data_IF_666949088897
#
_entry.id   IF_666949088897
#
_cell.length_a   1.000
_cell.length_b   1.000
_cell.length_c   1.000
_cell.angle_alpha   90.00
_cell.angle_beta   90.00
_cell.angle_gamma   90.00
#
_symmetry.space_group_name_H-M   'P 1'
#
loop_
_entity.id
_entity.type
_entity.pdbx_description
1 polymer ?
#
# COMPACT_ATOMS: atom_id res chain seq x y z
N UNK A 1 -10.80 -11.90 -11.45
CA UNK A 1 -9.88 -10.97 -10.89
C UNK A 1 -9.87 -11.99 -9.35
N UNK A 2 -8.50 -11.64 -9.13
CA UNK A 2 -7.96 -13.02 -8.14
C UNK A 2 -8.49 -11.91 -6.69
N UNK A 3 -8.63 -12.69 -5.74
CA UNK A 3 -8.75 -12.03 -4.46
C UNK A 3 -7.20 -11.28 -3.40
N UNK A 4 -7.56 -10.31 -2.33
CA UNK A 4 -6.73 -9.92 -2.49
C UNK A 4 -6.18 -11.05 -0.99
N UNK A 5 -4.65 -11.52 -1.40
CA UNK A 5 -4.27 -12.10 -0.31
C UNK A 5 -4.38 -11.68 1.17
N UNK A 6 -4.07 -10.63 1.16
CA UNK A 6 -3.89 -9.52 2.56
C UNK A 6 -4.80 -8.58 2.31
N UNK A 7 -5.40 -7.82 3.12
CA UNK A 7 -6.22 -6.45 3.30
C UNK A 7 -5.77 -5.90 4.73
N UNK A 8 -4.82 -4.52 4.84
CA UNK A 8 -4.70 -3.71 5.97
C UNK A 8 -5.33 -2.64 6.10
N UNK A 9 -6.17 -2.17 7.23
CA UNK A 9 -6.69 -1.08 7.04
C UNK A 9 -5.72 -0.40 8.28
N UNK A 10 -5.77 0.98 7.73
CA UNK A 10 -4.72 2.30 8.34
C UNK A 10 -3.02 1.63 8.29
N UNK A 11 -2.55 1.56 7.72
CA UNK A 11 -1.45 1.24 7.22
C UNK A 11 -0.46 2.55 6.86
N UNK A 12 0.82 2.02 7.34
CA UNK A 12 2.27 3.30 6.55
C UNK A 12 2.68 2.44 5.40
N UNK A 13 2.74 2.89 4.53
CA UNK A 13 3.29 2.29 3.03
C UNK A 13 4.64 3.15 2.48
N UNK A 14 5.76 2.46 2.63
CA UNK A 14 6.90 3.12 1.79
C UNK A 14 7.14 2.27 0.63
N UNK A 15 7.13 3.43 -0.87
CA UNK A 15 6.95 2.50 -1.86
C UNK A 15 7.93 3.32 -3.25
N UNK A 16 8.00 2.78 -3.55
CA UNK A 16 8.79 3.25 -5.85
C UNK A 16 7.62 4.03 -6.41
N UNK A 17 7.49 5.06 -6.99
CA UNK A 17 7.06 5.60 -8.14
C UNK A 17 7.00 4.96 -9.62
N UNK A 18 6.73 4.94 -10.30
CA UNK A 18 7.00 4.97 -11.65
C UNK A 18 8.15 5.61 -12.25
N UNK A 19 8.70 6.67 -11.88
CA UNK A 19 9.43 7.57 -12.17
C UNK A 19 10.99 7.28 -11.18
N UNK A 20 10.53 6.51 -10.23
CA UNK A 20 12.22 6.27 -9.53
C UNK A 20 12.08 6.81 -7.99
N UNK A 21 10.77 7.81 -7.58
CA UNK A 21 11.02 8.24 -6.48
C UNK A 21 10.57 7.50 -5.52
N UNK A 22 10.75 7.77 -4.11
CA UNK A 22 10.11 7.25 -3.21
C UNK A 22 9.19 7.99 -2.54
N UNK A 23 8.17 7.07 -2.46
CA UNK A 23 7.00 7.81 -1.39
C UNK A 23 6.35 7.05 -0.21
N UNK A 24 6.36 7.86 0.66
CA UNK A 24 5.71 7.29 2.09
C UNK A 24 4.72 7.52 2.61
N UNK A 25 3.30 7.18 2.75
CA UNK A 25 1.76 7.18 3.01
C UNK A 25 1.02 6.32 4.57
N UNK A 26 1.07 7.35 4.84
CA UNK A 26 0.01 6.46 6.17
C UNK A 26 -1.16 7.24 6.24
N UNK A 27 -2.43 6.15 7.21
CA UNK A 27 -3.48 6.20 7.48
C UNK A 27 -3.96 5.66 6.33
N UNK A 28 -3.24 4.29 5.35
CA UNK A 28 -4.42 4.29 4.12
C UNK A 28 -4.74 3.24 4.35
N UNK A 29 -5.72 2.57 3.49
CA UNK A 29 -6.13 0.99 3.23
C UNK A 29 -5.59 0.01 2.07
N UNK A 30 -4.65 -1.02 2.27
CA UNK A 30 -4.03 -2.23 1.66
C UNK A 30 -4.34 -3.10 1.29
N UNK A 31 -4.42 -3.17 -0.25
CA UNK A 31 -5.00 -4.69 -0.52
C UNK A 31 -3.88 -5.37 -1.07
N UNK A 32 -2.81 -6.70 -0.65
CA UNK A 32 -1.96 -7.02 -1.17
C UNK A 32 -2.53 -8.14 -2.00
N UNK A 33 -2.05 -8.16 -2.95
CA UNK A 33 -2.37 -8.89 -4.08
C UNK A 33 -1.13 -10.37 -4.82
N UNK A 34 -0.67 -11.03 -5.45
CA UNK A 34 0.24 -11.15 -6.04
C UNK A 34 1.56 -10.76 -6.50
N UNK A 35 0.53 -9.89 -7.54
CA UNK A 35 2.35 -8.86 -8.51
C UNK A 35 1.59 -7.97 -7.44
N UNK A 36 0.94 -7.17 -7.20
CA UNK A 36 0.43 -6.02 -7.08
C UNK A 36 0.05 -5.54 -5.75
N UNK A 37 -0.10 -4.45 -5.23
CA UNK A 37 -0.29 -3.48 -4.00
C UNK A 37 -1.09 -2.51 -3.90
N UNK A 38 -2.85 -2.77 -3.88
CA UNK A 38 -3.61 -1.50 -4.16
C UNK A 38 -3.61 -0.54 -2.88
N UNK A 39 -3.25 0.69 -2.74
CA UNK A 39 -2.86 1.32 -2.00
C UNK A 39 -4.38 2.42 -2.33
N UNK A 40 -5.19 2.82 -1.13
CA UNK A 40 -6.09 3.33 -1.17
C UNK A 40 -6.13 4.44 -0.21
N UNK A 41 -6.00 5.75 -0.90
CA UNK A 41 -6.32 7.22 0.70
C UNK A 41 -6.93 7.82 -0.09
N UNK A 42 -7.40 9.14 0.69
CA UNK A 42 -8.65 10.25 0.41
C UNK A 42 -8.89 10.62 -1.05
N UNK A 43 -7.99 10.56 -1.51
CA UNK A 43 -8.68 10.61 -3.09
C UNK A 43 -8.60 9.56 -4.21
N UNK A 44 -8.20 8.51 -3.42
CA UNK A 44 -8.40 7.32 -4.75
C UNK A 44 -7.22 6.06 -4.33
N UNK A 45 -7.97 5.51 -5.10
CA UNK A 45 -6.47 4.62 -4.87
C UNK A 45 -5.46 4.11 -6.34
N UNK A 46 -4.27 3.54 -5.85
CA UNK A 46 -3.32 3.43 -6.54
C UNK A 46 -2.85 2.08 -6.59
N UNK A 47 -2.39 1.87 -8.29
CA UNK A 47 -1.14 0.37 -7.87
C UNK A 47 0.05 0.32 -7.96
N UNK A 48 0.36 -0.25 -7.34
CA UNK A 48 1.79 -0.42 -6.96
C UNK A 48 2.32 -1.83 -7.42
N UNK A 49 3.14 -2.20 -8.43
CA UNK A 49 3.72 -3.42 -8.36
C UNK A 49 4.58 -3.97 -6.90
N UNK A 50 3.95 -4.99 -7.11
CA UNK A 50 4.62 -5.67 -4.99
C UNK A 50 6.00 -5.39 -5.17
N UNK A 51 7.23 -5.34 -6.31
CA UNK A 51 8.57 -5.44 -6.43
C UNK A 51 8.84 -4.04 -5.91
N UNK A 52 8.10 -3.23 -6.02
CA UNK A 52 8.34 -1.40 -5.56
C UNK A 52 7.96 -1.38 -3.91
N UNK A 53 7.34 -1.76 -3.70
CA UNK A 53 6.74 -1.96 -2.44
C UNK A 53 7.79 -2.41 -1.39
N UNK A 54 8.34 -1.21 -0.59
CA UNK A 54 9.50 -1.58 0.56
C UNK A 54 9.36 -1.83 1.97
N UNK A 55 7.75 -1.03 2.10
CA UNK A 55 7.66 -1.33 3.47
C UNK A 55 6.04 -1.11 3.63
N UNK A 56 5.56 -2.04 4.39
CA UNK A 56 4.45 -1.88 4.80
C UNK A 56 4.20 -2.04 6.59
N UNK A 57 3.68 -1.33 7.16
CA UNK A 57 3.20 -1.47 8.42
C UNK A 57 2.07 -1.33 8.54
N UNK A 58 1.74 -1.90 9.47
CA UNK A 58 0.08 -1.21 10.14
C UNK A 58 0.54 -0.58 11.10
N UNK A 59 -0.29 0.74 10.68
CA UNK A 59 -0.55 2.12 11.53
C UNK A 59 -0.76 2.06 12.89
N UNK A 60 -0.12 1.81 13.72
CA UNK A 60 -0.25 2.06 15.61
C UNK A 60 -1.59 2.53 15.42
N UNK A 61 -2.88 1.45 15.87
CA UNK A 61 -3.89 1.95 16.53
C UNK A 61 -3.59 3.20 17.30
N UNK A 62 -4.23 4.15 17.79
CA UNK A 62 -3.83 4.90 19.28
C UNK A 62 -5.40 4.35 19.76
N UNK A 63 -4.73 3.62 20.38
CA UNK A 63 -5.66 3.38 21.47
C UNK A 63 -5.86 4.43 22.96
#
# INVERSE_FOLDING_TARGET
>A
MDEPIERIQNATVTYESERGDEYGLDGVAVEIYSGWVKITGGDGSNWVPRSRVFQIRTGAGRQ
#
